data_IF_798409607940
#
_entry.id   IF_798409607940
#
_cell.length_a   1.000
_cell.length_b   1.000
_cell.length_c   1.000
_cell.angle_alpha   90.00
_cell.angle_beta   90.00
_cell.angle_gamma   90.00
#
_symmetry.space_group_name_H-M   'P 1'
#
loop_
_entity.id
_entity.type
_entity.pdbx_description
1 polymer ?
#
# COMPACT_ATOMS: atom_id res chain seq x y z
N UNK A 1 -3.21 1.67 19.82
CA UNK A 1 -2.12 2.65 20.41
C UNK A 1 -1.33 3.11 19.26
N UNK A 2 -1.31 4.36 19.46
CA UNK A 2 -0.39 5.15 18.94
C UNK A 2 0.84 4.90 19.23
N UNK A 3 1.72 4.68 17.90
CA UNK A 3 3.10 4.18 18.02
C UNK A 3 3.87 5.21 19.04
N UNK A 4 4.11 6.53 19.06
CA UNK A 4 3.85 7.44 20.39
C UNK A 4 3.96 7.13 21.46
N UNK A 5 2.89 6.16 21.44
CA UNK A 5 2.71 5.80 23.55
C UNK A 5 3.36 4.98 23.63
N UNK A 6 4.10 3.76 22.71
CA UNK A 6 4.32 2.62 23.08
C UNK A 6 6.38 3.44 23.26
N UNK A 7 6.58 4.36 22.51
CA UNK A 7 8.02 5.04 22.61
C UNK A 7 8.22 5.55 23.50
N UNK A 8 6.69 6.61 24.24
CA UNK A 8 7.05 6.63 25.48
C UNK A 8 6.70 6.01 26.96
N UNK A 9 6.02 4.78 26.76
CA UNK A 9 6.30 3.69 27.61
C UNK A 9 7.60 3.32 27.85
N UNK A 10 8.49 2.66 26.65
CA UNK A 10 9.86 2.59 26.71
C UNK A 10 10.78 3.54 27.20
N UNK A 11 10.69 5.03 27.30
CA UNK A 11 11.61 6.09 27.66
C UNK A 11 11.18 5.86 29.07
N UNK A 12 9.88 5.98 29.61
CA UNK A 12 9.76 5.60 31.05
C UNK A 12 10.51 4.66 31.67
N UNK A 13 10.42 3.30 31.36
CA UNK A 13 11.03 2.06 31.61
C UNK A 13 12.61 2.15 31.88
N UNK A 14 13.13 3.17 31.06
CA UNK A 14 14.76 3.50 30.96
C UNK A 14 15.05 4.19 31.95
N UNK A 15 14.05 5.20 32.34
CA UNK A 15 14.60 6.48 33.36
C UNK A 15 14.11 5.44 34.60
N UNK A 16 12.74 4.57 35.06
CA UNK A 16 12.87 3.89 35.76
C UNK A 16 13.79 3.13 36.36
N UNK A 17 14.37 2.23 35.03
CA UNK A 17 15.40 1.48 35.73
C UNK A 17 16.65 2.47 36.08
N UNK A 18 17.00 3.36 35.38
CA UNK A 18 18.37 4.10 35.99
C UNK A 18 17.96 4.81 37.58
N UNK A 19 16.96 5.25 37.83
CA UNK A 19 16.52 5.57 39.15
C UNK A 19 16.65 4.57 39.98
N UNK A 20 16.15 3.18 39.82
CA UNK A 20 16.55 1.85 40.49
C UNK A 20 17.98 1.75 40.94
N UNK A 21 18.54 1.96 40.18
CA UNK A 21 19.89 1.58 39.77
C UNK A 21 21.05 2.78 40.92
N UNK A 22 20.38 3.97 40.54
CA UNK A 22 20.95 5.22 41.67
C UNK A 22 20.42 5.60 42.85
N UNK A 23 19.36 5.10 43.53
CA UNK A 23 18.95 4.95 44.39
C UNK A 23 19.41 4.30 45.51
N UNK A 24 19.82 2.58 44.98
CA UNK A 24 20.31 1.80 45.92
C UNK A 24 21.39 0.81 45.13
N UNK A 25 22.54 1.64 44.98
CA UNK A 25 23.57 1.34 44.17
C UNK A 25 24.16 0.17 44.74
N UNK A 26 24.14 0.09 46.25
CA UNK A 26 24.79 -1.30 46.83
C UNK A 26 23.88 -2.43 47.12
N UNK A 27 22.83 -2.49 46.79
CA UNK A 27 21.89 -3.94 46.50
C UNK A 27 21.67 -4.30 45.09
N UNK A 28 22.86 -5.55 45.23
CA UNK A 28 22.66 -6.36 43.71
C UNK A 28 21.46 -6.70 43.43
N UNK A 29 20.10 -6.73 43.66
CA UNK A 29 18.84 -6.54 43.98
C UNK A 29 18.06 -5.68 42.91
N UNK A 30 18.70 -4.34 43.35
CA UNK A 30 18.23 -2.96 42.80
C UNK A 30 18.75 -3.27 41.40
N UNK A 31 20.19 -3.14 41.17
CA UNK A 31 20.78 -3.19 39.89
C UNK A 31 20.48 -4.30 38.89
N UNK A 32 20.45 -5.84 39.20
CA UNK A 32 19.65 -6.73 38.20
C UNK A 32 18.24 -6.33 38.16
N UNK A 33 17.72 -5.81 38.62
CA UNK A 33 15.77 -5.32 38.79
C UNK A 33 16.13 -3.94 36.91
N UNK A 34 17.44 -3.02 37.64
CA UNK A 34 17.11 -2.15 37.06
C UNK A 34 17.39 -2.41 35.63
N UNK A 35 18.69 -3.23 35.77
CA UNK A 35 19.14 -3.56 34.41
C UNK A 35 18.04 -4.40 33.10
N UNK A 36 17.52 -5.55 34.11
CA UNK A 36 16.09 -5.99 33.67
C UNK A 36 15.43 -5.14 33.13
N UNK A 37 14.65 -3.81 33.63
CA UNK A 37 14.22 -3.16 33.30
C UNK A 37 14.49 -2.66 31.63
N UNK A 38 15.63 -1.80 31.89
CA UNK A 38 16.42 -1.37 30.71
C UNK A 38 16.61 -2.71 29.46
N UNK A 39 17.30 -3.45 29.52
CA UNK A 39 17.54 -4.85 28.78
C UNK A 39 15.71 -5.32 28.12
N UNK A 40 14.97 -4.54 28.52
CA UNK A 40 13.61 -4.92 28.21
C UNK A 40 13.37 -3.87 27.36
N UNK A 41 13.56 -2.86 27.54
CA UNK A 41 13.33 -1.57 26.90
C UNK A 41 13.57 -1.39 25.79
N UNK A 42 15.27 -1.78 25.20
CA UNK A 42 16.07 -1.92 24.46
C UNK A 42 15.26 -3.44 23.64
N UNK A 43 15.35 -4.65 23.78
CA UNK A 43 14.70 -5.07 23.15
C UNK A 43 12.87 -4.98 22.35
N UNK A 44 12.23 -4.06 23.20
CA UNK A 44 11.09 -3.75 22.67
C UNK A 44 11.22 -2.84 21.49
N UNK A 45 12.51 -1.79 21.91
CA UNK A 45 12.55 -0.43 20.66
C UNK A 45 13.37 -1.76 19.59
N UNK A 46 13.64 -2.68 19.90
CA UNK A 46 14.89 -3.40 18.72
C UNK A 46 13.57 -4.13 17.56
N UNK A 47 12.80 -4.48 18.74
CA UNK A 47 10.99 -5.03 17.73
C UNK A 47 10.91 -4.43 17.09
N UNK A 48 10.37 -3.19 17.06
CA UNK A 48 9.60 -2.65 16.58
C UNK A 48 10.24 -1.83 15.01
N UNK A 49 11.47 -1.57 15.43
CA UNK A 49 12.92 -1.56 14.41
C UNK A 49 12.90 -2.57 13.36
N UNK A 50 13.46 -3.78 13.76
CA UNK A 50 13.56 -4.97 13.10
C UNK A 50 11.95 -5.51 11.85
N UNK A 51 11.09 -5.21 12.93
CA UNK A 51 9.72 -5.51 12.08
C UNK A 51 8.65 -4.33 11.72
N UNK A 52 9.31 -3.22 11.30
CA UNK A 52 8.33 -2.68 10.77
C UNK A 52 7.42 -2.61 10.10
N UNK A 53 5.75 -2.58 11.02
CA UNK A 53 4.52 -3.01 11.09
C UNK A 53 4.46 -2.63 8.91
N UNK A 54 3.86 -3.66 8.53
CA UNK A 54 3.42 -4.27 7.03
C UNK A 54 2.80 -2.48 6.70
N UNK A 55 3.73 -2.12 5.87
CA UNK A 55 3.10 -0.41 5.64
C UNK A 55 1.75 -0.56 4.51
N UNK A 56 0.69 -0.56 5.37
CA UNK A 56 -0.74 -1.03 4.51
C UNK A 56 -0.53 0.75 4.31
N UNK A 57 -0.22 1.16 2.74
CA UNK A 57 -0.18 1.93 1.29
C UNK A 57 0.78 2.49 1.85
N UNK A 58 1.57 2.14 0.84
CA UNK A 58 2.36 2.61 -0.33
C UNK A 58 1.23 3.27 -0.71
N UNK A 59 0.88 4.55 -0.88
CA UNK A 59 0.47 5.73 -1.65
C UNK A 59 0.94 5.75 -2.51
N UNK A 60 0.71 4.71 -3.84
CA UNK A 60 0.78 5.02 -5.04
C UNK A 60 1.67 6.50 -5.42
N UNK A 61 2.99 6.68 -4.75
CA UNK A 61 3.85 7.98 -5.42
C UNK A 61 3.19 8.35 -6.94
N UNK A 62 2.04 8.67 -7.07
CA UNK A 62 2.21 9.71 -7.95
C UNK A 62 2.64 10.49 -8.18
N UNK A 63 3.89 10.32 -8.84
CA UNK A 63 5.01 11.37 -9.18
C UNK A 63 3.85 12.12 -10.09
N UNK A 64 3.27 13.23 -9.93
CA UNK A 64 4.04 14.52 -10.21
C UNK A 64 5.27 14.34 -11.21
N UNK A 65 5.15 13.80 -11.79
CA UNK A 65 5.95 14.51 -13.08
C UNK A 65 5.06 15.75 -14.04
N UNK A 66 4.98 16.57 -13.07
CA UNK A 66 5.07 17.52 -12.94
C UNK A 66 6.48 18.33 -13.66
N UNK A 67 6.93 17.83 -14.55
CA UNK A 67 7.83 18.48 -15.36
C UNK A 67 7.05 19.20 -16.77
N UNK A 68 6.85 20.31 -16.34
CA UNK A 68 6.60 21.85 -17.05
C UNK A 68 7.38 21.07 -18.42
N UNK A 69 6.13 20.90 -19.61
CA UNK A 69 6.08 21.10 -20.59
C UNK A 69 5.01 22.43 -21.34
N UNK A 70 4.93 23.32 -21.85
CA UNK A 70 3.50 24.15 -21.93
C UNK A 70 2.99 23.58 -23.54
N UNK A 71 2.18 23.03 -23.24
CA UNK A 71 1.22 22.66 -24.62
C UNK A 71 0.76 23.84 -24.97
N UNK A 72 1.60 24.31 -25.66
CA UNK A 72 0.61 25.09 -26.66
C UNK A 72 -0.96 25.12 -27.24
N UNK A 73 -1.28 26.15 -27.03
CA UNK A 73 -3.10 25.39 -27.69
C UNK A 73 -3.04 25.23 -29.15
N UNK A 74 -2.60 23.83 -29.91
CA UNK A 74 -2.51 23.32 -30.70
C UNK A 74 -4.35 23.64 -31.02
N UNK A 75 -5.02 24.84 -31.60
CA UNK A 75 -6.21 24.70 -32.37
C UNK A 75 -6.00 23.97 -33.49
N UNK A 76 -7.43 23.35 -33.82
CA UNK A 76 -8.22 21.87 -34.20
C UNK A 76 -8.15 20.56 -33.59
N UNK A 77 -8.74 19.92 -34.10
CA UNK A 77 -9.67 19.53 -34.89
C UNK A 77 -10.71 19.03 -33.74
N UNK A 78 -12.18 19.54 -34.29
CA UNK A 78 -13.79 19.17 -33.70
C UNK A 78 -13.66 17.42 -34.29
N UNK A 79 -13.76 16.56 -32.94
CA UNK A 79 -14.31 15.23 -33.55
C UNK A 79 -15.90 15.61 -34.39
N UNK A 80 -15.85 15.21 -35.49
CA UNK A 80 -17.04 14.58 -36.18
C UNK A 80 -17.97 14.17 -35.73
N UNK A 81 -19.41 14.41 -35.65
CA UNK A 81 -20.33 13.82 -35.51
C UNK A 81 -20.23 12.33 -36.04
N UNK A 82 -20.33 10.88 -35.67
CA UNK A 82 -20.70 9.90 -35.71
C UNK A 82 -22.01 9.44 -35.92
N UNK A 83 -22.38 9.91 -37.52
CA UNK A 83 -23.71 9.33 -37.83
C UNK A 83 -23.69 7.97 -38.03
N UNK A 84 -24.61 7.22 -37.26
CA UNK A 84 -24.87 5.83 -37.42
C UNK A 84 -24.80 5.13 -38.78
N UNK A 85 -23.80 4.77 -39.40
CA UNK A 85 -23.99 4.25 -40.11
C UNK A 85 -25.04 2.33 -40.30
N UNK A 86 -26.10 2.52 -40.87
CA UNK A 86 -27.11 1.32 -40.46
C UNK A 86 -25.85 0.30 -41.55
N UNK A 87 -25.83 -0.58 -40.85
CA UNK A 87 -25.21 -2.12 -41.66
C UNK A 87 -26.32 -2.46 -43.12
N UNK A 88 -25.78 -2.27 -43.84
CA UNK A 88 -26.54 -2.97 -45.26
C UNK A 88 -26.70 -4.58 -44.72
N UNK A 89 -28.01 -5.03 -44.97
CA UNK A 89 -28.46 -6.49 -44.47
C UNK A 89 -27.69 -7.25 -46.09
N UNK A 90 -27.14 -8.13 -45.24
CA UNK A 90 -26.37 -9.04 -46.90
C UNK A 90 -27.31 -10.18 -46.99
N UNK A 91 -28.13 -9.88 -48.06
CA UNK A 91 -28.59 -11.11 -48.43
C UNK A 91 -27.73 -12.42 -48.65
N UNK A 92 -27.86 -13.69 -48.00
CA UNK A 92 -27.44 -15.00 -47.75
C UNK A 92 -27.69 -15.31 -49.23
N UNK A 93 -27.07 -16.08 -50.07
CA UNK A 93 -26.93 -17.04 -51.40
C UNK A 93 -27.76 -18.08 -50.67
N UNK A 94 -29.36 -18.13 -51.31
CA UNK A 94 -30.32 -19.46 -50.77
C UNK A 94 -29.24 -20.94 -51.58
N UNK A 95 -28.46 -21.09 -52.12
CA UNK A 95 -28.18 -22.23 -52.46
C UNK A 95 -28.03 -23.23 -51.81
N UNK A 96 -27.72 -23.19 -50.68
CA UNK A 96 -27.28 -24.19 -50.25
C UNK A 96 -28.27 -25.50 -49.08
N UNK A 97 -29.57 -24.94 -49.50
CA UNK A 97 -30.76 -25.42 -48.56
C UNK A 97 -31.57 -26.28 -49.60
N UNK A 98 -31.31 -27.14 -50.67
CA UNK A 98 -32.40 -27.86 -51.88
C UNK A 98 -30.92 -29.32 -51.40
N UNK A 99 -29.41 -29.67 -50.97
CA UNK A 99 -28.56 -30.20 -51.05
C UNK A 99 -28.87 -31.65 -50.06
N UNK A 100 -29.44 -30.81 -49.11
CA UNK A 100 -29.71 -31.37 -47.35
C UNK A 100 -30.82 -32.14 -47.18
N UNK A 101 -32.38 -31.95 -48.32
CA UNK A 101 -33.08 -32.52 -48.03
C UNK A 101 -33.36 -33.53 -48.81
N UNK A 102 -32.18 -34.32 -49.39
CA UNK A 102 -32.68 -35.02 -50.34
C UNK A 102 -31.43 -36.94 -49.20
N UNK A 103 -31.18 -36.04 -48.26
CA UNK A 103 -30.69 -36.83 -47.48
C UNK A 103 -31.25 -38.03 -45.89
N UNK A 104 -32.52 -37.37 -46.07
CA UNK A 104 -33.21 -37.75 -44.89
C UNK A 104 -34.82 -38.17 -45.47
N UNK A 105 -34.87 -38.67 -46.51
CA UNK A 105 -35.89 -39.46 -47.03
C UNK A 105 -35.17 -40.94 -47.10
#
# INVERSE_FOLDING_TARGET
>A
MKRLSIVILNLILIIVGFITIYYRPWSALAITIGMLLIAISIINFALLIYFPPPQQKYIKLKVVEESKIPKTPLKAIKPRKRVKKKKPKKKRPKKKKKAKRRRRR
#
